data_IF_167883165388
#
_entry.id   IF_167883165388
#
_cell.length_a   1.000
_cell.length_b   1.000
_cell.length_c   1.000
_cell.angle_alpha   90.00
_cell.angle_beta   90.00
_cell.angle_gamma   90.00
#
_symmetry.space_group_name_H-M   'P 1'
#
loop_
_entity.id
_entity.type
_entity.pdbx_description
1 polymer ?
#
# COMPACT_ATOMS: atom_id res chain seq x y z
N UNK A 1 17.56 25.55 -16.98
CA UNK A 1 16.36 25.27 -15.58
C UNK A 1 15.05 25.92 -16.55
N UNK A 2 14.69 24.68 -17.02
CA UNK A 2 13.27 24.98 -18.02
C UNK A 2 12.07 25.24 -16.65
N UNK A 3 10.94 26.59 -16.55
CA UNK A 3 10.15 26.31 -15.95
C UNK A 3 9.10 25.96 -16.83
N UNK A 4 8.58 24.82 -16.17
CA UNK A 4 7.34 24.11 -16.14
C UNK A 4 5.87 24.88 -16.24
N UNK A 5 5.47 25.39 -17.11
CA UNK A 5 3.87 25.93 -17.13
C UNK A 5 3.43 25.33 -16.57
N UNK A 6 2.27 26.03 -15.65
CA UNK A 6 1.29 25.62 -15.22
C UNK A 6 0.23 25.15 -16.02
N UNK A 7 -0.06 24.26 -16.66
CA UNK A 7 -0.62 22.98 -17.61
C UNK A 7 -0.30 21.81 -18.33
N UNK A 8 0.99 21.54 -17.96
CA UNK A 8 1.30 20.68 -18.43
C UNK A 8 1.99 19.68 -18.01
N UNK A 9 0.36 18.99 -17.50
CA UNK A 9 0.75 17.58 -16.60
C UNK A 9 0.64 16.35 -18.13
N UNK A 10 1.75 16.03 -18.44
CA UNK A 10 1.76 14.78 -19.20
C UNK A 10 1.44 13.85 -18.62
N UNK A 11 1.33 13.43 -17.48
CA UNK A 11 1.01 12.34 -17.17
C UNK A 11 -0.37 12.41 -16.01
N UNK A 12 -1.00 11.32 -16.30
CA UNK A 12 -2.35 11.81 -15.18
C UNK A 12 -3.09 9.84 -15.04
N UNK A 13 -3.88 9.98 -14.10
CA UNK A 13 -4.61 8.73 -13.55
C UNK A 13 -5.35 9.01 -14.52
N UNK A 14 -5.87 8.15 -15.10
CA UNK A 14 -6.93 7.64 -16.44
C UNK A 14 -8.58 6.90 -15.63
N UNK A 15 -7.77 5.75 -14.43
CA UNK A 15 -8.85 4.98 -14.05
C UNK A 15 -8.67 4.07 -12.60
N UNK A 16 -8.90 3.55 -11.70
CA UNK A 16 -8.54 3.83 -10.43
C UNK A 16 -9.48 2.47 -10.72
N UNK A 17 -8.98 1.25 -9.67
CA UNK A 17 -9.75 0.39 -9.55
C UNK A 17 -9.14 -0.46 -7.81
N UNK A 18 -9.83 -0.77 -7.12
CA UNK A 18 -9.86 -1.44 -5.70
C UNK A 18 -10.31 -3.13 -5.53
N UNK A 19 -9.78 -3.88 -4.85
CA UNK A 19 -10.27 -4.99 -4.84
C UNK A 19 -9.93 -5.44 -3.11
N UNK A 20 -10.92 -6.25 -2.71
CA UNK A 20 -10.28 -6.70 -1.04
C UNK A 20 -11.14 -8.28 -1.24
N UNK A 21 -10.19 -8.58 -0.48
CA UNK A 21 -11.14 -10.20 0.14
C UNK A 21 -12.43 -10.32 0.56
N UNK A 22 -13.35 -11.60 0.28
CA UNK A 22 -13.91 -11.92 0.46
C UNK A 22 -14.32 -11.75 2.05
N UNK A 23 -13.45 -12.88 2.56
CA UNK A 23 -13.17 -13.17 3.80
C UNK A 23 -12.78 -11.88 4.73
N UNK A 24 -13.24 -11.84 5.82
CA UNK A 24 -13.52 -10.62 6.74
C UNK A 24 -13.07 -11.57 8.37
N UNK A 25 -12.24 -10.65 8.89
CA UNK A 25 -11.78 -10.94 10.29
C UNK A 25 -12.20 -9.70 11.33
N UNK A 26 -13.42 -9.82 12.26
CA UNK A 26 -13.51 -8.64 12.89
C UNK A 26 -12.65 -8.48 14.11
N UNK A 27 -12.85 -7.12 14.73
CA UNK A 27 -11.71 -6.61 15.62
C UNK A 27 -11.17 -7.69 16.64
N UNK A 28 -12.54 -7.86 17.60
CA UNK A 28 -12.53 -8.60 18.16
C UNK A 28 -11.86 -10.36 18.08
N UNK A 29 -12.45 -10.82 16.98
CA UNK A 29 -11.87 -12.40 16.55
C UNK A 29 -10.34 -12.28 16.30
N UNK A 30 -9.99 -10.87 15.71
CA UNK A 30 -8.41 -11.47 15.56
C UNK A 30 -7.51 -10.94 16.52
N UNK A 31 -7.96 -9.95 18.08
CA UNK A 31 -8.12 -9.67 19.10
C UNK A 31 -7.59 -11.23 20.10
N UNK A 32 -8.62 -11.84 19.72
CA UNK A 32 -8.74 -12.97 20.59
C UNK A 32 -7.31 -13.80 19.80
N UNK A 33 -7.80 -14.09 18.89
CA UNK A 33 -6.33 -15.15 18.02
C UNK A 33 -5.42 -14.49 18.34
N UNK A 34 -4.66 -13.17 18.15
CA UNK A 34 -3.46 -12.47 18.81
C UNK A 34 -3.18 -12.93 20.19
N UNK A 35 -4.14 -12.86 20.86
CA UNK A 35 -3.82 -13.10 21.94
C UNK A 35 -4.17 -14.57 22.64
N UNK A 36 -4.30 -15.22 21.70
CA UNK A 36 -4.12 -16.95 21.94
C UNK A 36 -2.40 -17.66 21.38
N UNK A 37 -1.83 -16.90 20.67
CA UNK A 37 -0.50 -16.93 20.39
C UNK A 37 0.90 -15.71 20.74
N UNK A 38 0.56 -15.31 21.15
CA UNK A 38 1.05 -14.13 22.29
C UNK A 38 1.87 -14.48 23.03
N UNK A 39 2.02 -15.79 23.31
CA UNK A 39 2.33 -16.44 24.64
C UNK A 39 1.53 -17.05 25.70
N UNK A 40 1.90 -17.29 27.09
CA UNK A 40 1.30 -17.97 27.99
C UNK A 40 1.61 -16.35 29.43
N UNK A 41 1.98 -15.67 29.02
CA UNK A 41 1.84 -14.53 29.97
C UNK A 41 0.35 -13.79 30.06
N UNK A 42 -0.64 -14.04 31.05
CA UNK A 42 -1.40 -13.10 31.02
C UNK A 42 -1.73 -11.46 30.66
N UNK A 43 -0.47 -10.95 31.52
CA UNK A 43 -0.20 -9.33 31.42
C UNK A 43 -0.04 -9.01 29.78
N UNK A 44 0.94 -10.00 29.09
CA UNK A 44 0.47 -9.55 27.38
C UNK A 44 -0.47 -10.14 26.68
N UNK A 45 -1.33 -11.16 26.96
CA UNK A 45 -2.71 -11.50 26.34
C UNK A 45 -3.26 -9.83 26.73
N UNK A 46 -3.29 -9.62 27.55
CA UNK A 46 -4.73 -8.06 28.14
C UNK A 46 -3.95 -7.38 27.26
N UNK A 47 -2.33 -6.83 27.30
CA UNK A 47 -2.06 -5.86 26.30
C UNK A 47 -2.13 -5.84 24.87
N UNK A 48 -2.50 -6.90 24.50
CA UNK A 48 -2.68 -7.36 22.92
C UNK A 48 -4.42 -6.74 22.89
N UNK A 49 -5.13 -7.60 23.94
CA UNK A 49 -6.67 -7.01 23.63
C UNK A 49 -6.84 -5.21 23.95
N UNK A 50 -5.82 -4.50 24.95
CA UNK A 50 -6.08 -3.29 24.74
C UNK A 50 -5.70 -2.80 23.56
N UNK A 51 -4.10 -3.62 23.09
CA UNK A 51 -3.68 -2.05 21.71
C UNK A 51 -4.85 -2.53 20.75
N UNK A 52 -5.56 -3.31 20.28
CA UNK A 52 -6.48 -4.19 19.45
C UNK A 52 -7.44 -3.46 19.94
N UNK A 53 -8.27 -2.89 20.63
CA UNK A 53 -9.40 -1.53 21.22
C UNK A 53 -8.70 -0.26 20.56
N UNK A 54 -7.23 -0.03 20.87
CA UNK A 54 -6.75 1.33 20.42
C UNK A 54 -6.66 1.45 18.98
N UNK A 55 -6.35 0.33 18.41
CA UNK A 55 -6.08 0.57 16.88
C UNK A 55 -7.41 1.49 16.37
N UNK A 56 -8.63 1.38 16.81
CA UNK A 56 -9.98 1.59 15.93
C UNK A 56 -9.97 1.27 14.65
N UNK A 57 -9.70 0.31 14.31
CA UNK A 57 -10.27 -0.68 13.37
C UNK A 57 -11.07 -1.70 13.65
N UNK A 58 -12.21 -1.69 13.05
CA UNK A 58 -13.61 -2.56 13.45
C UNK A 58 -13.48 -3.95 12.92
N UNK A 59 -12.73 -3.71 11.43
CA UNK A 59 -12.67 -5.38 10.68
C UNK A 59 -11.65 -5.13 9.36
N UNK A 60 -10.66 -6.44 9.25
CA UNK A 60 -9.82 -5.97 8.21
C UNK A 60 -10.23 -7.03 6.99
N UNK A 61 -9.77 -7.20 5.97
CA UNK A 61 -9.97 -7.78 5.42
C UNK A 61 -8.93 -9.02 5.08
N UNK A 62 -9.14 -10.74 4.39
CA UNK A 62 -8.15 -11.28 4.68
C UNK A 62 -8.33 -13.02 3.41
N UNK A 63 -7.53 -13.12 2.91
CA UNK A 63 -7.48 -13.91 2.21
C UNK A 63 -7.76 -15.45 2.90
N UNK A 64 -7.17 -15.44 3.74
CA UNK A 64 -7.16 -16.36 4.95
C UNK A 64 -8.17 -16.35 6.26
N UNK A 65 -9.30 -15.73 6.08
CA UNK A 65 -9.95 -15.22 6.98
C UNK A 65 -10.88 -16.67 7.26
N UNK A 66 -11.79 -17.88 6.76
CA UNK A 66 -12.18 -18.92 6.74
C UNK A 66 -11.19 -20.20 7.15
N UNK A 67 -9.93 -19.72 6.91
CA UNK A 67 -8.79 -20.90 7.14
C UNK A 67 -8.04 -20.44 8.39
N UNK A 68 -8.28 -19.22 9.02
CA UNK A 68 -7.25 -18.50 9.82
C UNK A 68 -6.75 -19.23 11.23
N UNK A 69 -7.62 -20.05 11.79
CA UNK A 69 -7.02 -21.06 13.01
C UNK A 69 -6.32 -22.22 12.21
N UNK A 70 -6.22 -22.64 11.18
CA UNK A 70 -5.47 -23.72 10.59
C UNK A 70 -4.25 -23.48 9.74
N UNK A 71 -4.74 -22.18 9.48
CA UNK A 71 -3.14 -21.53 8.79
C UNK A 71 -2.29 -20.86 9.92
N UNK A 72 -2.81 -20.30 10.56
CA UNK A 72 -1.82 -19.80 11.88
C UNK A 72 -2.20 -20.48 12.93
N UNK A 73 -1.89 -21.91 13.67
CA UNK A 73 -2.49 -22.99 14.46
C UNK A 73 -1.91 -22.14 15.80
N UNK A 74 -2.81 -22.80 16.80
CA UNK A 74 -1.55 -22.06 18.48
C UNK A 74 -0.43 -23.03 18.66
N UNK A 75 0.44 -22.31 18.98
CA UNK A 75 1.56 -22.80 19.28
C UNK A 75 2.61 -21.75 18.99
N UNK A 76 4.29 -22.47 18.36
CA UNK A 76 4.55 -21.52 18.83
C UNK A 76 5.07 -20.37 16.91
N UNK A 77 4.64 -21.15 16.09
CA UNK A 77 5.93 -20.81 14.62
C UNK A 77 4.96 -20.76 13.64
N UNK A 78 3.74 -21.14 13.46
CA UNK A 78 2.27 -21.14 12.43
C UNK A 78 2.69 -21.78 11.14
N UNK A 79 2.42 -21.28 9.93
CA UNK A 79 3.05 -21.89 8.65
C UNK A 79 4.62 -20.86 8.18
N UNK A 80 5.20 -22.02 7.85
CA UNK A 80 6.64 -21.65 7.48
C UNK A 80 6.33 -20.47 6.22
N UNK A 81 7.60 -19.62 6.16
CA UNK A 81 7.74 -18.75 4.77
C UNK A 81 7.33 -19.61 3.77
N UNK A 82 7.91 -21.16 3.57
CA UNK A 82 7.08 -21.76 1.31
C UNK A 82 5.66 -21.70 1.54
N UNK A 83 5.26 -22.16 2.97
CA UNK A 83 3.97 -22.56 2.98
C UNK A 83 2.77 -20.72 2.71
N UNK A 84 3.73 -20.02 2.85
CA UNK A 84 3.04 -18.40 3.31
C UNK A 84 3.06 -17.67 1.57
N UNK A 85 4.65 -18.21 1.01
CA UNK A 85 4.47 -17.67 -0.31
C UNK A 85 3.49 -18.77 -1.28
N UNK A 86 3.62 -19.98 -1.06
CA UNK A 86 2.27 -20.87 -1.79
C UNK A 86 1.19 -20.26 -1.78
N UNK A 87 0.45 -20.00 -0.43
CA UNK A 87 -0.42 -18.76 -0.36
C UNK A 87 -0.35 -17.74 -0.65
N UNK A 88 0.49 -16.90 -0.74
CA UNK A 88 0.43 -16.05 -1.97
C UNK A 88 0.31 -16.00 -3.45
N UNK A 89 1.06 -16.56 -3.59
CA UNK A 89 0.99 -17.10 -5.63
C UNK A 89 -0.61 -17.64 -5.17
N UNK A 90 -1.25 -18.17 -4.62
CA UNK A 90 -2.31 -18.42 -4.96
C UNK A 90 -3.68 -17.94 -5.00
N UNK A 91 -3.19 -16.66 -3.43
CA UNK A 91 -4.36 -15.89 -3.86
C UNK A 91 -4.10 -14.27 -4.09
N UNK A 92 -2.87 -13.40 -4.32
CA UNK A 92 -2.31 -12.30 -4.67
C UNK A 92 -2.82 -12.07 -6.23
N UNK A 93 -2.68 -13.17 -7.63
CA UNK A 93 -2.95 -12.74 -8.43
C UNK A 93 -4.69 -12.77 -9.04
N UNK A 94 -5.70 -13.30 -8.16
CA UNK A 94 -6.90 -12.94 -8.66
C UNK A 94 -7.40 -11.54 -7.52
N UNK A 95 -6.67 -11.69 -6.66
CA UNK A 95 -7.30 -10.07 -6.18
C UNK A 95 -6.90 -8.70 -6.83
N UNK A 96 -5.62 -9.05 -7.62
CA UNK A 96 -4.52 -8.33 -8.32
C UNK A 96 -5.53 -8.03 -9.68
N UNK A 97 -6.01 -9.18 -10.06
CA UNK A 97 -6.65 -8.98 -11.54
C UNK A 97 -7.93 -7.96 -11.62
N UNK A 98 -8.57 -8.62 -9.99
CA UNK A 98 -9.76 -7.43 -9.54
C UNK A 98 -9.69 -6.16 -10.20
N UNK A 99 -8.59 -6.03 -8.81
CA UNK A 99 -8.53 -4.51 -8.84
C UNK A 99 -7.80 -3.93 -10.62
N UNK A 100 -7.08 -4.35 -11.04
CA UNK A 100 -6.50 -4.32 -12.68
C UNK A 100 -7.93 -4.05 -13.39
N UNK A 101 -8.46 -4.75 -13.50
CA UNK A 101 -9.71 -5.16 -14.25
C UNK A 101 -11.19 -3.75 -14.07
N UNK A 102 -11.16 -3.29 -12.62
CA UNK A 102 -11.60 -2.42 -12.53
C UNK A 102 -10.79 -1.16 -12.94
N UNK A 103 -10.08 -0.92 -12.80
CA UNK A 103 -9.23 0.47 -13.43
C UNK A 103 -9.08 0.15 -14.71
N UNK A 104 -8.85 -1.01 -15.63
CA UNK A 104 -9.63 -1.06 -16.83
C UNK A 104 -10.62 -0.56 -17.22
N UNK A 105 -11.74 -0.79 -16.33
CA UNK A 105 -13.15 -0.31 -16.77
C UNK A 105 -13.22 1.09 -16.37
N UNK A 106 -13.01 1.66 -15.67
CA UNK A 106 -12.77 3.04 -14.87
C UNK A 106 -12.27 4.36 -16.14
N UNK A 107 -11.28 3.74 -16.36
CA UNK A 107 -10.47 4.16 -17.79
C UNK A 107 -11.20 3.99 -19.09
N UNK A 108 -12.26 3.33 -19.22
CA UNK A 108 -12.97 2.64 -20.37
C UNK A 108 -11.58 2.30 -21.50
N UNK A 109 -10.51 1.70 -20.94
CA UNK A 109 -9.25 1.27 -21.91
C UNK A 109 -9.70 -0.47 -22.00
N UNK A 110 -8.89 -1.05 -23.23
CA UNK A 110 -9.35 -2.27 -23.33
C UNK A 110 -7.60 -2.84 -22.94
N UNK A 111 -7.83 -4.00 -22.11
CA UNK A 111 -6.56 -4.24 -22.15
C UNK A 111 -5.49 -4.25 -22.72
N UNK A 112 -5.53 -4.66 -23.90
CA UNK A 112 -4.54 -4.78 -25.23
C UNK A 112 -3.67 -3.92 -25.28
N UNK A 113 -4.66 -2.23 -25.08
CA UNK A 113 -3.41 -1.42 -25.24
C UNK A 113 -3.13 -0.58 -24.54
N UNK A 114 -2.95 -1.41 -23.33
CA UNK A 114 -1.95 -1.35 -21.84
C UNK A 114 -0.48 -1.80 -22.77
N UNK A 115 0.85 -1.06 -23.00
CA UNK A 115 1.89 -0.80 -22.97
C UNK A 115 2.56 -1.49 -21.82
N UNK A 116 2.80 -1.03 -20.70
CA UNK A 116 3.52 -1.21 -19.63
C UNK A 116 2.14 -1.67 -18.06
N UNK A 117 3.09 -3.10 -17.58
CA UNK A 117 2.88 -3.26 -15.96
C UNK A 117 4.04 -3.22 -15.34
N UNK A 118 3.47 -2.16 -14.16
CA UNK A 118 3.80 -2.12 -12.99
C UNK A 118 3.52 -2.68 -12.17
N UNK A 119 3.95 -3.94 -11.14
CA UNK A 119 3.60 -4.65 -10.24
C UNK A 119 3.90 -4.01 -8.86
N UNK A 120 3.80 -4.43 -7.54
CA UNK A 120 3.99 -3.40 -6.67
C UNK A 120 3.55 -4.68 -5.47
N UNK A 121 4.65 -5.26 -4.73
CA UNK A 121 4.31 -6.02 -3.84
C UNK A 121 5.53 -6.00 -2.19
N UNK A 122 4.86 -6.36 -1.28
CA UNK A 122 6.30 -6.38 -0.21
C UNK A 122 5.98 -7.68 0.58
N UNK A 123 4.61 -8.89 0.30
CA UNK A 123 4.26 -9.49 0.77
C UNK A 123 3.99 -10.94 0.55
N UNK A 124 4.92 -11.28 -0.72
CA UNK A 124 4.91 -12.20 -1.27
C UNK A 124 5.72 -11.77 -2.95
N UNK A 125 6.44 -12.84 -3.44
CA UNK A 125 7.19 -12.87 -4.85
C UNK A 125 7.86 -14.28 -5.05
N UNK A 126 7.68 -14.66 -6.37
CA UNK A 126 7.91 -15.75 -7.22
C UNK A 126 8.36 -15.23 -8.54
N UNK A 127 8.58 -16.38 -9.32
CA UNK A 127 9.05 -16.32 -10.46
C UNK A 127 8.72 -17.82 -11.39
N UNK A 128 7.84 -17.12 -12.24
CA UNK A 128 6.93 -16.47 -12.94
C UNK A 128 6.37 -16.06 -12.02
N UNK A 129 5.78 -14.42 -11.58
CA UNK A 129 5.55 -13.44 -10.63
C UNK A 129 4.10 -13.58 -10.74
N UNK A 130 3.39 -12.78 -9.98
CA UNK A 130 2.13 -12.12 -10.03
C UNK A 130 1.98 -11.25 -11.48
N UNK A 131 2.58 -10.52 -11.69
CA UNK A 131 2.77 -9.84 -12.97
C UNK A 131 2.56 -10.56 -14.31
N UNK A 132 3.41 -11.75 -14.38
CA UNK A 132 2.90 -12.66 -15.35
C UNK A 132 1.97 -13.44 -15.51
N UNK A 133 0.95 -13.65 -14.47
CA UNK A 133 -0.32 -14.51 -14.16
C UNK A 133 -1.26 -13.85 -14.59
N UNK A 134 -1.00 -12.04 -14.22
CA UNK A 134 -2.25 -11.14 -14.37
C UNK A 134 -2.23 -10.93 -16.06
N UNK A 135 -0.59 -10.90 -16.70
CA UNK A 135 -0.48 -10.54 -17.78
C UNK A 135 -1.56 -11.37 -19.14
N UNK A 136 -1.21 -12.76 -18.60
CA UNK A 136 -2.29 -14.09 -19.14
C UNK A 136 -3.76 -13.77 -18.90
N UNK A 137 -4.08 -13.36 -17.58
CA UNK A 137 -5.27 -13.74 -17.35
C UNK A 137 -6.27 -12.02 -17.76
N UNK A 138 -5.16 -11.23 -18.00
CA UNK A 138 -6.21 -9.78 -18.73
C UNK A 138 -6.05 -10.11 -19.80
N UNK A 139 -5.63 -10.76 -20.74
CA UNK A 139 -5.27 -10.62 -21.75
C UNK A 139 -3.92 -9.37 -22.80
N UNK A 140 -3.26 -9.07 -21.78
CA UNK A 140 -2.02 -8.15 -22.02
C UNK A 140 -1.56 -8.52 -23.09
N UNK A 141 -1.27 -7.84 -24.08
CA UNK A 141 -0.07 -7.93 -25.31
C UNK A 141 1.32 -8.57 -24.44
N UNK A 142 1.52 -10.13 -25.39
CA UNK A 142 2.78 -10.87 -25.41
C UNK A 142 3.96 -9.81 -24.87
N UNK A 143 4.33 -8.64 -25.87
CA UNK A 143 5.68 -7.78 -25.37
C UNK A 143 4.93 -6.74 -24.41
N UNK A 144 4.34 -6.74 -24.05
CA UNK A 144 4.44 -5.31 -22.48
C UNK A 144 5.22 -5.85 -21.97
N UNK A 145 5.60 -4.25 -21.31
CA UNK A 145 7.23 -4.26 -20.50
C UNK A 145 6.65 -4.18 -19.12
N UNK A 146 7.26 -5.08 -18.77
CA UNK A 146 6.99 -5.52 -17.24
C UNK A 146 8.22 -5.23 -16.47
N UNK A 147 7.51 -4.40 -15.05
CA UNK A 147 8.29 -3.66 -14.02
C UNK A 147 7.68 -4.06 -12.64
N UNK A 148 8.74 -4.84 -11.77
CA UNK A 148 8.16 -5.28 -10.10
C UNK A 148 8.88 -4.37 -9.26
N UNK A 149 8.38 -4.08 -8.46
CA UNK A 149 8.71 -3.05 -7.63
C UNK A 149 8.48 -3.69 -5.91
N UNK A 150 9.56 -4.44 -5.81
CA UNK A 150 9.45 -4.50 -4.66
C UNK A 150 9.82 -4.67 -3.06
N UNK A 151 10.06 -4.47 -1.86
CA UNK A 151 10.48 -4.27 -0.71
C UNK A 151 10.49 -3.04 -0.41
N UNK A 152 9.91 -1.77 -1.03
CA UNK A 152 9.64 -0.68 -1.03
C UNK A 152 9.01 -0.14 0.00
N UNK A 153 7.79 -1.09 0.71
CA UNK A 153 7.34 -0.90 2.02
C UNK A 153 5.97 -0.05 1.70
N UNK A 154 5.32 0.45 2.53
CA UNK A 154 4.19 1.04 2.34
C UNK A 154 3.98 2.32 0.97
N UNK A 155 5.51 2.74 0.93
CA UNK A 155 5.58 3.87 0.01
C UNK A 155 5.25 3.24 -1.37
N UNK A 156 5.49 1.97 -1.73
CA UNK A 156 5.73 0.99 -3.16
C UNK A 156 4.62 1.35 -4.06
N UNK A 157 4.03 1.85 -3.96
CA UNK A 157 3.13 2.36 -4.75
C UNK A 157 3.46 3.72 -5.44
N UNK A 158 3.57 4.54 -4.67
CA UNK A 158 3.74 6.16 -4.55
C UNK A 158 5.51 6.06 -5.84
N UNK A 159 6.20 4.86 -5.42
CA UNK A 159 7.30 4.27 -6.52
C UNK A 159 6.87 3.98 -7.64
N UNK A 160 5.54 3.28 -7.83
CA UNK A 160 5.35 2.70 -8.98
C UNK A 160 4.29 3.68 -9.55
N UNK A 161 3.96 5.10 -9.09
CA UNK A 161 3.35 5.55 -10.36
C UNK A 161 4.15 6.95 -10.39
N UNK A 162 5.45 6.65 -9.84
CA UNK A 162 6.57 7.73 -10.42
C UNK A 162 6.96 6.64 -11.51
N UNK A 163 7.57 5.75 -11.69
CA UNK A 163 7.76 4.64 -12.77
C UNK A 163 6.50 5.10 -13.57
N UNK A 164 5.48 5.04 -13.82
CA UNK A 164 4.51 5.17 -14.10
C UNK A 164 4.51 6.69 -15.16
N UNK A 165 4.40 7.36 -14.28
CA UNK A 165 4.44 8.96 -14.47
C UNK A 165 6.08 9.85 -15.55
N UNK A 166 7.17 9.29 -15.27
CA UNK A 166 8.25 8.98 -16.31
C UNK A 166 8.03 8.59 -17.53
N UNK A 167 7.93 7.15 -17.57
CA UNK A 167 7.28 6.07 -18.70
C UNK A 167 6.70 7.10 -19.67
N UNK A 168 5.64 7.59 -19.17
CA UNK A 168 4.27 8.31 -19.99
C UNK A 168 4.79 9.70 -20.45
N UNK A 169 6.03 10.46 -19.72
CA UNK A 169 6.97 11.80 -20.66
C UNK A 169 7.80 11.51 -21.30
N UNK A 170 8.25 10.08 -21.48
CA UNK A 170 9.14 9.49 -21.97
C UNK A 170 8.50 8.89 -23.34
N UNK A 171 7.47 8.25 -23.28
CA UNK A 171 6.53 7.99 -24.32
C UNK A 171 5.34 7.94 -24.28
N UNK A 172 4.96 9.17 -24.48
CA UNK A 172 3.38 9.73 -24.89
C UNK A 172 2.09 8.67 -24.94
N UNK A 173 2.70 7.77 -25.87
CA UNK A 173 1.81 6.95 -26.49
C UNK A 173 1.53 5.81 -25.26
N UNK A 174 2.24 5.92 -24.01
CA UNK A 174 2.40 4.95 -23.03
C UNK A 174 0.80 4.87 -22.34
N UNK A 175 0.47 3.79 -22.03
CA UNK A 175 -0.17 3.16 -20.95
C UNK A 175 0.24 2.13 -20.39
N UNK A 176 0.23 2.54 -18.95
CA UNK A 176 0.89 2.22 -18.08
C UNK A 176 0.21 1.62 -16.42
N UNK A 177 -0.01 -0.04 -16.22
CA UNK A 177 -1.19 -0.29 -15.76
C UNK A 177 -0.60 -0.85 -14.34
N UNK A 178 -0.66 0.15 -13.61
CA UNK A 178 0.22 0.18 -12.26
C UNK A 178 -1.08 -1.15 -11.09
N UNK A 179 -0.36 -1.95 -10.85
CA UNK A 179 -1.35 -2.69 -9.68
C UNK A 179 -0.46 -3.12 -8.51
N UNK A 180 -0.95 -2.83 -7.66
CA UNK A 180 -0.32 -2.99 -6.01
C UNK A 180 -1.31 -3.89 -5.61
N UNK A 181 -0.50 -5.15 -4.51
CA UNK A 181 -1.44 -6.31 -4.10
C UNK A 181 -0.35 -6.66 -2.86
N UNK A 182 -1.43 -6.77 -1.52
CA UNK A 182 -0.66 -7.33 -0.31
C UNK A 182 -1.40 -8.01 0.31
N UNK A 183 -0.81 -9.31 1.01
CA UNK A 183 -1.52 -10.18 1.40
C UNK A 183 -0.67 -10.44 3.02
N UNK A 184 -1.21 -9.02 3.59
CA UNK A 184 -0.25 -9.50 5.06
C UNK A 184 -0.85 -9.93 6.05
N UNK A 185 -1.89 -10.71 6.23
CA UNK A 185 -2.77 -11.92 7.25
C UNK A 185 -1.87 -13.05 6.73
N UNK A 186 -0.67 -13.23 5.55
CA UNK A 186 -0.47 -14.49 5.49
C UNK A 186 1.22 -14.26 6.63
N UNK A 187 1.48 -13.21 7.22
CA UNK A 187 2.53 -12.98 7.60
C UNK A 187 2.17 -12.62 9.01
N UNK A 188 1.11 -13.26 9.67
CA UNK A 188 1.11 -12.97 11.27
C UNK A 188 2.03 -13.37 11.89
N UNK A 189 2.47 -12.52 13.02
CA UNK A 189 4.02 -13.12 13.85
C UNK A 189 3.28 -13.23 15.00
N UNK A 190 3.85 -14.55 15.30
CA UNK A 190 3.92 -15.19 16.83
C UNK A 190 4.43 -14.56 17.88
N UNK A 191 4.66 -14.76 19.26
CA UNK A 191 5.08 -14.36 20.15
C UNK A 191 4.65 -12.66 21.08
N UNK A 192 5.75 -12.41 22.02
CA UNK A 192 4.87 -11.68 23.19
C UNK A 192 5.64 -10.37 22.64
N UNK A 193 6.37 -10.18 21.46
CA UNK A 193 6.87 -8.96 21.57
C UNK A 193 5.81 -7.66 20.97
N UNK A 194 6.12 -6.41 21.57
CA UNK A 194 5.05 -5.25 21.13
C UNK A 194 4.62 -5.08 19.68
N UNK A 195 6.07 -5.00 18.70
CA UNK A 195 6.12 -4.57 17.49
C UNK A 195 5.32 -5.54 16.56
N UNK A 196 5.15 -7.06 16.82
CA UNK A 196 4.45 -7.62 16.39
C UNK A 196 3.09 -7.15 16.75
N UNK A 197 2.76 -7.09 17.81
CA UNK A 197 1.19 -7.42 18.29
C UNK A 197 0.90 -6.26 17.39
N UNK A 198 1.29 -4.90 17.12
CA UNK A 198 0.89 -3.86 16.73
C UNK A 198 0.89 -4.58 15.00
N UNK A 199 1.69 -4.77 14.52
CA UNK A 199 1.59 -5.38 12.87
C UNK A 199 0.18 -6.17 12.81
N UNK A 200 0.05 -6.77 13.55
CA UNK A 200 -0.85 -8.02 13.58
C UNK A 200 -2.04 -7.59 13.92
N UNK A 201 -2.33 -6.21 14.31
CA UNK A 201 -3.33 -5.59 14.81
C UNK A 201 -3.69 -4.11 13.43
N UNK A 202 -2.51 -4.34 12.89
CA UNK A 202 -3.16 -3.03 11.80
C UNK A 202 -3.35 -3.55 10.60
N UNK A 203 -2.53 -4.72 9.88
CA UNK A 203 -2.79 -4.81 8.50
C UNK A 203 -3.64 -5.40 8.09
N UNK A 204 -4.06 -5.55 6.60
CA UNK A 204 -5.21 -6.49 6.36
C UNK A 204 -4.53 -6.63 4.95
N UNK A 205 -5.46 -7.22 3.78
CA UNK A 205 -5.03 -8.03 2.77
C UNK A 205 -6.22 -6.86 1.72
N UNK A 206 -5.37 -6.30 0.71
CA UNK A 206 -5.94 -5.85 -0.25
C UNK A 206 -5.06 -5.76 -1.54
N UNK A 207 -5.58 -5.39 -2.86
CA UNK A 207 -5.25 -4.93 -4.30
C UNK A 207 -5.83 -3.38 -4.52
N UNK A 208 -4.63 -2.76 -5.20
CA UNK A 208 -5.62 -1.19 -5.96
C UNK A 208 -4.61 -1.39 -7.13
N UNK A 209 -5.35 -0.73 -8.11
CA UNK A 209 -4.34 -0.79 -9.71
C UNK A 209 -5.03 0.80 -9.84
N UNK A 210 -3.94 1.13 -10.72
CA UNK A 210 -4.44 2.52 -11.79
C UNK A 210 -3.76 2.44 -12.91
N UNK A 211 -4.83 3.04 -13.88
CA UNK A 211 -4.10 3.09 -15.25
C UNK A 211 -3.20 4.71 -15.71
N UNK A 212 -2.06 4.87 -15.63
CA UNK A 212 -1.40 5.96 -16.12
C UNK A 212 -1.38 6.65 -17.94
N UNK A 213 -1.66 7.19 -18.34
CA UNK A 213 -1.33 7.65 -19.45
C UNK A 213 -1.64 9.62 -19.96
N UNK A 214 -1.12 9.95 -20.90
CA UNK A 214 -1.16 11.19 -21.10
C UNK A 214 -2.77 11.77 -20.88
N UNK A 215 -2.11 12.77 -20.10
CA UNK A 215 -3.83 14.25 -19.84
C UNK A 215 -4.17 14.48 -21.61
N UNK A 216 -5.30 14.17 -21.74
CA UNK A 216 -5.83 15.08 -22.82
C UNK A 216 -5.18 14.08 -24.10
N UNK A 217 -5.12 13.36 -23.89
CA UNK A 217 -4.92 12.01 -25.30
C UNK A 217 -6.62 12.05 -26.38
N UNK A 218 -6.62 11.74 -27.23
CA UNK A 218 -7.33 11.09 -28.38
C UNK A 218 -8.86 10.67 -27.61
N UNK A 219 -8.55 10.11 -26.42
CA UNK A 219 -9.66 8.99 -25.79
C UNK A 219 -9.90 10.61 -24.64
N UNK A 220 -9.45 11.58 -24.41
CA UNK A 220 -9.70 12.00 -23.36
C UNK A 220 -11.43 12.84 -23.46
N UNK A 221 -12.18 12.29 -23.23
CA UNK A 221 -13.56 12.60 -22.50
C UNK A 221 -12.56 13.51 -21.40
N UNK A 222 -13.03 14.86 -21.03
CA UNK A 222 -12.87 15.84 -20.12
C UNK A 222 -13.41 15.45 -19.33
N UNK A 223 -13.13 14.60 -18.85
CA UNK A 223 -13.99 13.53 -17.67
C UNK A 223 -13.40 14.64 -15.96
N UNK A 224 -14.01 15.76 -15.18
CA UNK A 224 -13.74 16.14 -14.08
C UNK A 224 -12.41 15.15 -13.71
N UNK A 225 -12.77 14.03 -13.25
CA UNK A 225 -11.56 13.15 -12.53
C UNK A 225 -11.02 12.61 -12.60
N UNK A 226 -10.07 13.38 -13.82
CA UNK A 226 -8.43 12.98 -13.95
C UNK A 226 -7.59 13.82 -13.06
N UNK A 227 -6.49 12.48 -12.31
CA UNK A 227 -5.85 13.29 -11.38
C UNK A 227 -4.38 13.67 -12.05
N UNK A 228 -3.64 14.78 -12.31
CA UNK A 228 -2.51 14.96 -13.23
C UNK A 228 -1.29 14.58 -12.14
N UNK A 229 -0.47 13.59 -12.70
CA UNK A 229 0.96 13.51 -11.73
C UNK A 229 1.88 14.42 -12.08
N UNK A 230 1.52 15.38 -11.43
CA UNK A 230 2.85 16.69 -11.51
C UNK A 230 4.23 16.02 -11.50
N UNK A 231 4.53 16.04 -10.40
CA UNK A 231 5.75 15.70 -9.64
C UNK A 231 5.71 14.49 -7.99
N UNK A 232 6.85 14.16 -8.11
CA UNK A 232 6.99 13.55 -7.00
C UNK A 232 8.37 13.40 -6.07
N UNK A 233 8.09 12.77 -5.03
CA UNK A 233 9.61 13.56 -3.89
C UNK A 233 9.68 12.78 -3.19
N UNK A 234 10.83 12.15 -2.60
CA UNK A 234 11.20 10.97 -2.06
C UNK A 234 12.45 11.71 -0.66
N UNK A 235 12.35 11.13 0.43
CA UNK A 235 13.70 11.68 1.23
C UNK A 235 13.70 10.73 2.59
N UNK A 236 15.11 10.28 2.88
CA UNK A 236 15.30 9.72 3.42
C UNK A 236 15.97 10.25 4.83
N UNK A 237 15.11 10.07 6.15
CA UNK A 237 15.71 10.59 7.22
C UNK A 237 16.89 9.47 7.51
N UNK A 238 17.94 10.39 8.00
CA UNK A 238 19.36 9.69 8.89
C UNK A 238 19.14 8.97 10.04
N UNK A 239 19.60 7.99 9.77
CA UNK A 239 19.82 7.34 11.23
C UNK A 239 18.22 7.04 11.66
N UNK A 240 17.55 6.50 10.46
CA UNK A 240 16.16 6.05 10.83
C UNK A 240 15.87 4.62 10.79
N UNK A 241 17.35 3.60 10.00
CA UNK A 241 17.23 2.32 9.51
C UNK A 241 16.16 1.40 10.00
N UNK A 242 17.01 1.67 11.70
CA UNK A 242 16.55 0.62 12.39
C UNK A 242 14.99 0.84 13.01
N UNK A 243 13.97 2.01 12.53
CA UNK A 243 12.51 2.38 12.99
C UNK A 243 11.95 1.73 12.59
N UNK A 244 11.75 1.11 11.24
CA UNK A 244 11.08 0.49 10.51
C UNK A 244 11.81 -0.62 9.56
N UNK A 245 11.44 -1.72 9.90
CA UNK A 245 12.05 -3.06 9.20
C UNK A 245 11.02 -4.21 8.16
N UNK A 246 11.15 -4.78 7.47
CA UNK A 246 10.75 -5.59 6.80
C UNK A 246 11.42 -6.88 6.20
N UNK A 247 11.83 -8.20 6.98
CA UNK A 247 12.27 -8.72 6.52
C UNK A 247 12.09 -10.46 6.53
N UNK A 248 12.41 -11.14 5.74
CA UNK A 248 11.97 -12.17 5.37
C UNK A 248 12.77 -13.15 6.38
N UNK A 249 12.02 -13.89 7.09
CA UNK A 249 12.66 -15.17 8.10
C UNK A 249 12.42 -16.28 7.92
N UNK A 250 12.42 -17.49 8.50
CA UNK A 250 11.65 -18.58 8.35
C UNK A 250 10.45 -18.91 8.28
N UNK A 251 9.66 -18.07 9.26
CA UNK A 251 8.26 -18.19 9.60
C UNK A 251 7.32 -17.41 8.53
N UNK A 252 7.81 -16.57 8.17
CA UNK A 252 7.37 -15.40 7.68
C UNK A 252 8.24 -14.30 7.11
N UNK A 253 7.34 -13.05 7.15
CA UNK A 253 8.14 -11.76 6.72
C UNK A 253 7.79 -11.56 8.30
N UNK A 254 9.10 -10.41 8.87
CA UNK A 254 8.85 -10.43 10.23
C UNK A 254 9.00 -8.87 10.23
N UNK A 255 7.86 -7.73 10.21
CA UNK A 255 8.07 -6.63 10.81
C UNK A 255 8.63 -6.60 12.12
N UNK A 256 9.61 -5.19 12.25
CA UNK A 256 9.93 -4.23 13.33
C UNK A 256 8.86 -2.90 13.13
N UNK A 257 8.54 -2.34 14.01
CA UNK A 257 8.14 -0.76 14.22
C UNK A 257 8.28 -0.11 15.64
N UNK A 258 9.01 0.67 15.59
CA UNK A 258 9.18 0.97 16.48
C UNK A 258 8.64 2.38 17.20
N UNK A 259 7.99 2.52 18.33
CA UNK A 259 7.09 3.28 19.03
C UNK A 259 8.07 4.82 18.84
N UNK A 260 8.73 5.52 18.47
CA UNK A 260 9.56 6.49 17.81
C UNK A 260 9.07 7.13 16.46
N UNK A 261 8.69 6.34 15.48
CA UNK A 261 8.03 6.65 14.32
C UNK A 261 7.28 7.75 13.97
N UNK A 262 6.31 7.60 15.16
CA UNK A 262 5.59 9.20 14.99
C UNK A 262 6.26 10.32 15.35
N UNK A 263 7.44 10.39 16.02
CA UNK A 263 7.41 11.83 16.58
C UNK A 263 8.99 12.12 15.84
N UNK A 264 9.56 11.15 15.30
CA UNK A 264 10.54 11.18 13.47
C UNK A 264 9.79 11.50 13.14
N UNK A 265 8.39 11.09 12.10
CA UNK A 265 7.29 12.27 11.35
C UNK A 265 7.24 13.53 11.83
N UNK A 266 6.60 13.82 13.29
CA UNK A 266 6.31 15.36 13.51
C UNK A 266 7.86 16.01 13.65
N UNK A 267 9.04 15.26 13.65
CA UNK A 267 10.12 16.27 13.54
C UNK A 267 10.51 17.15 12.27
N UNK A 268 10.76 15.67 11.03
CA UNK A 268 11.25 15.87 9.56
C UNK A 268 10.32 16.27 8.76
N UNK A 269 8.92 15.82 8.69
CA UNK A 269 8.14 15.91 7.74
C UNK A 269 7.77 17.17 7.20
N UNK A 270 7.41 18.15 8.40
CA UNK A 270 7.15 19.44 7.78
C UNK A 270 8.28 20.42 7.25
N UNK A 271 9.53 20.79 7.82
CA UNK A 271 10.57 20.74 7.33
C UNK A 271 10.64 20.72 5.93
N UNK A 272 10.54 19.12 5.72
CA UNK A 272 10.93 19.12 4.36
C UNK A 272 9.67 19.26 3.46
N UNK A 273 8.64 18.74 3.62
CA UNK A 273 7.65 19.31 2.88
C UNK A 273 7.50 20.42 2.59
N UNK A 274 7.94 21.64 3.46
CA UNK A 274 7.95 22.64 2.92
C UNK A 274 9.32 23.29 1.94
N UNK A 275 10.34 22.77 2.18
CA UNK A 275 11.30 22.79 0.92
C UNK A 275 10.62 22.24 -0.29
N UNK A 276 10.25 20.80 0.07
CA UNK A 276 9.92 20.81 -1.69
C UNK A 276 8.81 21.67 -2.31
N UNK A 277 7.61 21.74 -1.69
CA UNK A 277 6.70 22.89 -1.97
C UNK A 277 7.44 24.16 -2.48
N UNK A 278 7.95 24.65 -2.00
CA UNK A 278 8.74 25.86 -2.40
C UNK A 278 9.95 26.11 -3.46
N UNK A 279 10.26 24.51 -3.61
CA UNK A 279 11.14 24.16 -4.73
C UNK A 279 10.02 24.46 -5.94
N UNK A 280 9.01 24.18 -5.72
CA UNK A 280 8.03 24.23 -6.85
C UNK A 280 6.99 25.64 -7.18
N UNK A 281 7.40 26.40 -6.29
CA UNK A 281 6.59 27.89 -6.00
C UNK A 281 5.31 27.56 -5.27
N UNK A 282 5.58 26.82 -4.53
CA UNK A 282 3.69 26.64 -3.40
C UNK A 282 4.50 26.39 -1.81
N UNK A 283 3.42 26.53 -1.53
CA UNK A 283 3.06 26.85 -0.10
C UNK A 283 2.19 25.78 0.63
N UNK A 284 2.19 25.24 1.57
CA UNK A 284 0.99 24.38 2.18
C UNK A 284 0.04 24.45 2.16
N UNK A 285 -0.55 25.89 2.38
CA UNK A 285 -1.79 26.86 1.69
C UNK A 285 -2.23 26.48 0.24
N UNK A 286 -1.67 26.47 -0.53
CA UNK A 286 -1.88 25.70 -1.68
C UNK A 286 -2.40 24.72 -2.11
N UNK A 287 -2.17 23.78 -1.24
CA UNK A 287 -2.36 22.41 -1.11
C UNK A 287 -3.82 21.93 -0.75
N UNK A 288 -4.91 21.94 -1.85
CA UNK A 288 -6.52 21.24 -1.65
C UNK A 288 -7.08 20.55 -1.06
N UNK A 289 -5.85 19.42 -0.76
CA UNK A 289 -6.26 18.21 -0.15
C UNK A 289 -5.24 17.39 0.13
N UNK A 290 -4.94 15.91 1.08
CA UNK A 290 -3.99 15.28 2.01
C UNK A 290 -4.58 14.41 1.55
N UNK A 291 -4.13 13.28 0.96
CA UNK A 291 -3.97 11.66 0.92
C UNK A 291 -2.87 11.29 1.62
N UNK A 292 -3.35 10.62 2.61
CA UNK A 292 -1.93 10.37 3.48
C UNK A 292 -2.54 8.72 4.25
N UNK A 293 -1.03 7.45 3.77
CA UNK A 293 -0.90 6.42 3.65
C UNK A 293 -1.39 6.19 5.01
N UNK A 294 -2.57 5.32 5.51
CA UNK A 294 -3.08 5.32 6.99
C UNK A 294 -2.06 3.88 7.50
N UNK A 295 -0.96 4.46 7.92
CA UNK A 295 -0.01 2.89 8.70
C UNK A 295 -0.15 3.42 10.17
N UNK A 296 -1.53 3.87 10.30
CA UNK A 296 -1.85 3.63 12.22
C UNK A 296 -2.09 4.74 12.54
N UNK A 297 -3.69 5.09 13.32
CA UNK A 297 -3.70 6.00 13.57
C UNK A 297 -2.80 7.10 14.57
N UNK A 298 -1.74 6.40 15.24
CA UNK A 298 -0.49 7.49 15.59
C UNK A 298 0.09 7.95 14.54
N UNK A 299 0.05 7.70 13.38
CA UNK A 299 0.51 8.36 12.72
C UNK A 299 0.13 9.47 11.72
N UNK A 300 -1.08 9.01 11.23
CA UNK A 300 -1.95 10.03 10.97
C UNK A 300 -2.26 11.44 11.90
N UNK A 301 -1.74 10.70 13.31
CA UNK A 301 -2.19 12.26 14.37
C UNK A 301 -0.65 12.91 13.86
N UNK A 302 0.69 12.39 13.68
CA UNK A 302 1.82 12.58 13.65
C UNK A 302 2.20 13.46 12.45
N UNK A 303 1.16 13.18 11.26
CA UNK A 303 1.19 14.03 10.50
C UNK A 303 -0.10 15.67 10.09
N UNK A 304 -0.82 14.93 11.03
CA UNK A 304 -1.63 16.25 10.92
C UNK A 304 -0.88 17.58 12.19
N UNK A 305 -0.23 17.15 13.08
CA UNK A 305 0.79 17.74 13.73
C UNK A 305 2.06 18.99 13.31
N UNK A 306 2.58 17.54 12.41
CA UNK A 306 3.80 18.05 11.77
C UNK A 306 3.31 19.25 10.59
N UNK A 307 2.54 19.18 9.51
CA UNK A 307 1.48 19.88 8.81
C UNK A 307 0.89 20.94 9.08
N UNK A 308 0.65 21.07 10.97
CA UNK A 308 -0.54 21.70 11.38
C UNK A 308 -2.16 21.87 10.54
N UNK A 309 -2.47 20.72 10.05
CA UNK A 309 -3.57 20.24 9.60
C UNK A 309 -4.60 20.06 10.81
N UNK A 310 -6.16 20.60 10.06
CA UNK A 310 -6.99 20.00 11.06
C UNK A 310 -7.51 18.76 10.79
N UNK A 311 -8.83 18.07 11.66
CA UNK A 311 -8.73 17.02 12.07
C UNK A 311 -9.99 16.43 11.18
N UNK A 312 -9.99 16.75 10.01
CA UNK A 312 -10.84 16.58 8.91
C UNK A 312 -10.20 16.92 7.61
N UNK A 313 -9.12 17.51 7.47
CA UNK A 313 -8.12 17.18 6.00
C UNK A 313 -8.05 15.55 6.03
N UNK A 314 -7.24 14.70 7.21
CA UNK A 314 -7.17 13.02 6.88
C UNK A 314 -8.47 12.15 7.32
N UNK A 315 -9.15 12.78 7.06
CA UNK A 315 -10.80 12.20 6.99
C UNK A 315 -11.35 10.69 6.01
N UNK A 316 -10.31 11.13 5.11
CA UNK A 316 -10.53 10.28 3.87
C UNK A 316 -9.73 8.95 4.31
N UNK A 317 -8.38 9.23 4.55
CA UNK A 317 -7.26 8.36 5.16
C UNK A 317 -7.71 7.60 6.95
N UNK A 318 -8.56 8.16 7.78
CA UNK A 318 -8.70 8.08 8.83
C UNK A 318 -10.24 6.72 8.98
N UNK A 319 -10.68 7.13 7.36
CA UNK A 319 -11.86 6.18 7.25
C UNK A 319 -11.09 4.34 5.94
N UNK A 320 -9.84 5.18 5.40
CA UNK A 320 -9.55 4.02 5.03
C UNK A 320 -9.24 2.81 6.33
N UNK A 321 -8.19 3.10 7.18
CA UNK A 321 -7.63 2.47 8.18
C UNK A 321 -8.66 1.92 9.17
N UNK A 322 -10.05 2.77 9.37
CA UNK A 322 -11.18 1.95 10.18
C UNK A 322 -11.92 0.35 9.52
#
# INVERSE_FOLDING_TARGET
MTTVTPGDTDAAILGLGLARPAGRIEAADAARHAAARCGPDPAVRQRVLKLAERAGIHRRASVIADELESFHPPGDDGAGTAARMAAYEHHAPPLAHTAASRALRSAGTAAAACTHLVLVSCTGFASPGVDHTIMRSLGLAPGIQRTVVGFMGCHGMLNGLRVAALTVRAEPEARVLVVAVELCSLHFAYGPHPQRIVANTLFADGAAAVLVGRAGGSDADDSPNRLGIRDHGSHVIADTSGEMSWRIGDDGFLMTLEPSVPQTIRRHLGPWMDAWLAARGLRRADVGGWIVHPGGPRILTAVEDALDLDAEALSCSRHVLS
#
